data_IF_562731215116
#
_entry.id   IF_562731215116
#
_cell.length_a   1.000
_cell.length_b   1.000
_cell.length_c   1.000
_cell.angle_alpha   90.00
_cell.angle_beta   90.00
_cell.angle_gamma   90.00
#
_symmetry.space_group_name_H-M   'P 1'
#
loop_
_entity.id
_entity.type
_entity.pdbx_description
1 polymer ?
#
# COMPACT_ATOMS: atom_id res chain seq x y z
N UNK A 1 -15.83 -10.54 2.65
CA UNK A 1 -15.52 -9.62 4.02
C UNK A 1 -15.86 -8.41 3.89
N UNK A 2 -16.62 -7.84 5.39
CA UNK A 2 -16.93 -6.43 5.39
C UNK A 2 -15.59 -5.65 5.96
N UNK A 3 -15.83 -4.27 6.07
CA UNK A 3 -14.73 -3.28 6.52
C UNK A 3 -14.78 -3.40 7.76
N UNK A 4 -15.43 -3.88 8.61
CA UNK A 4 -15.46 -4.53 9.82
C UNK A 4 -14.58 -5.96 10.11
N UNK A 5 -14.23 -6.59 9.17
CA UNK A 5 -12.86 -7.90 9.81
C UNK A 5 -11.97 -7.43 10.04
N UNK A 6 -11.68 -8.12 10.93
CA UNK A 6 -9.65 -7.42 11.13
C UNK A 6 -8.87 -7.87 10.25
N UNK A 7 -9.27 -8.83 9.37
CA UNK A 7 -8.05 -9.21 8.02
C UNK A 7 -8.07 -8.09 7.04
N UNK A 8 -9.24 -7.22 6.60
CA UNK A 8 -9.53 -5.72 6.17
C UNK A 8 -8.38 -5.06 6.46
N UNK A 9 -8.56 -4.52 7.60
CA UNK A 9 -7.79 -3.93 8.43
C UNK A 9 -6.19 -4.26 8.46
N UNK A 10 -5.86 -5.47 8.47
CA UNK A 10 -4.79 -5.87 8.59
C UNK A 10 -4.01 -5.71 7.28
N UNK A 11 -4.87 -5.96 6.10
CA UNK A 11 -4.01 -5.58 4.96
C UNK A 11 -4.09 -3.93 4.15
N UNK A 12 -5.27 -3.41 4.97
CA UNK A 12 -5.32 -2.30 4.91
C UNK A 12 -3.68 -1.20 5.39
N UNK A 13 -3.46 -1.74 6.76
CA UNK A 13 -2.15 -1.22 7.29
C UNK A 13 -1.46 -1.60 6.69
N UNK A 14 -1.00 -2.76 6.51
CA UNK A 14 0.08 -3.12 5.84
C UNK A 14 0.49 -2.82 4.34
N UNK A 15 -0.49 -2.57 3.72
CA UNK A 15 -0.31 -1.38 2.59
C UNK A 15 -0.26 0.11 2.88
N UNK A 16 -0.88 0.41 3.72
CA UNK A 16 -0.49 1.66 4.49
C UNK A 16 1.05 1.76 4.83
N UNK A 17 1.64 1.08 5.46
CA UNK A 17 3.17 0.91 6.21
C UNK A 17 3.85 1.10 4.91
N UNK A 18 3.81 0.35 3.73
CA UNK A 18 4.13 -0.24 2.75
C UNK A 18 4.52 1.04 2.32
N UNK A 19 3.75 1.97 1.69
CA UNK A 19 3.28 3.34 0.85
C UNK A 19 4.22 4.26 1.86
N UNK A 20 3.87 3.94 3.01
CA UNK A 20 5.09 5.39 3.92
C UNK A 20 6.15 4.68 3.39
N UNK A 21 7.07 3.81 3.73
CA UNK A 21 8.50 3.07 3.49
C UNK A 21 9.02 3.73 2.42
N UNK A 22 8.07 3.42 1.46
CA UNK A 22 8.07 3.86 -0.52
C UNK A 22 8.57 5.52 -0.36
N UNK A 23 7.56 6.25 -0.06
CA UNK A 23 7.83 7.78 0.79
C UNK A 23 9.38 7.86 1.14
N UNK A 24 9.34 7.40 1.74
CA UNK A 24 10.88 7.80 2.81
C UNK A 24 12.02 7.46 1.53
N UNK A 25 11.78 6.32 0.99
CA UNK A 25 12.71 5.96 -0.09
C UNK A 25 13.00 6.80 -0.94
N UNK A 26 11.50 6.97 -1.73
CA UNK A 26 11.53 8.45 -2.74
C UNK A 26 11.83 9.72 -2.07
N UNK A 27 11.63 9.92 -0.82
CA UNK A 27 12.56 11.31 -0.56
C UNK A 27 13.85 11.09 -0.34
N UNK A 28 14.66 10.38 -0.24
CA UNK A 28 15.68 9.79 -0.02
C UNK A 28 16.55 9.99 -1.85
N UNK A 29 16.01 9.64 -2.58
CA UNK A 29 16.05 9.52 -3.57
C UNK A 29 16.42 10.46 -4.61
N UNK A 30 15.28 11.36 -4.22
CA UNK A 30 14.97 12.53 -4.67
C UNK A 30 15.64 13.62 -4.77
N UNK A 31 15.96 13.95 -2.93
CA UNK A 31 16.98 14.50 -2.51
C UNK A 31 18.45 14.70 -3.01
N UNK A 32 19.20 13.69 -3.72
CA UNK A 32 20.48 13.22 -4.20
C UNK A 32 21.23 13.15 -3.45
N UNK A 33 20.90 13.08 -2.12
CA UNK A 33 21.96 12.97 -1.10
C UNK A 33 22.47 11.71 -1.01
N UNK A 34 23.57 11.51 -1.06
CA UNK A 34 24.39 9.98 -0.64
C UNK A 34 25.16 10.38 0.21
N UNK A 35 24.38 10.58 1.82
CA UNK A 35 24.28 10.70 3.13
C UNK A 35 22.97 10.76 4.05
N UNK A 36 23.30 9.55 4.72
CA UNK A 36 22.29 9.76 5.38
C UNK A 36 21.71 11.14 6.36
N UNK A 37 23.02 11.64 6.50
CA UNK A 37 22.96 12.61 7.67
C UNK A 37 22.56 13.99 7.19
N UNK A 38 22.78 13.87 5.63
CA UNK A 38 22.30 15.27 4.97
C UNK A 38 20.44 14.91 4.58
N UNK A 39 20.10 13.93 5.04
CA UNK A 39 18.42 13.42 5.03
C UNK A 39 17.73 14.92 5.61
N UNK A 40 16.70 15.34 4.95
CA UNK A 40 15.81 15.93 6.18
C UNK A 40 14.52 15.15 6.70
N UNK A 41 15.36 14.41 7.54
CA UNK A 41 14.51 13.82 8.27
C UNK A 41 12.76 14.27 8.44
N UNK A 42 12.46 15.52 8.82
CA UNK A 42 11.50 15.71 8.77
C UNK A 42 10.71 15.96 7.46
N UNK A 43 11.06 16.37 6.55
CA UNK A 43 10.57 16.38 5.72
C UNK A 43 9.81 14.90 5.09
N UNK A 44 11.12 13.90 4.77
CA UNK A 44 10.56 12.66 5.01
C UNK A 44 9.22 12.13 5.20
N UNK A 45 9.57 12.25 6.95
CA UNK A 45 8.50 11.96 8.22
C UNK A 45 7.28 12.91 7.45
N UNK A 46 7.26 13.57 7.35
CA UNK A 46 5.77 14.86 6.75
C UNK A 46 5.06 13.83 5.00
N UNK A 47 6.29 13.30 4.79
CA UNK A 47 5.93 12.49 3.33
C UNK A 47 5.75 11.01 3.28
N UNK A 48 6.47 10.66 4.60
CA UNK A 48 5.56 9.11 4.92
C UNK A 48 4.36 9.12 5.43
N UNK A 49 3.97 10.22 6.70
CA UNK A 49 3.15 10.05 7.60
C UNK A 49 1.57 10.50 6.58
N UNK A 50 1.83 11.48 5.28
CA UNK A 50 0.83 11.65 4.30
C UNK A 50 0.70 10.29 3.05
N UNK A 51 1.72 9.50 2.85
CA UNK A 51 1.54 8.59 1.99
C UNK A 51 0.64 7.38 2.81
N UNK A 52 0.95 7.45 4.36
CA UNK A 52 0.07 6.59 4.97
C UNK A 52 -1.16 6.84 5.00
N UNK A 53 -1.51 7.87 5.42
CA UNK A 53 -2.74 8.45 5.24
C UNK A 53 -3.64 8.35 4.28
N UNK A 54 -3.02 8.72 3.01
CA UNK A 54 -3.53 8.52 1.70
C UNK A 54 -3.90 7.69 1.49
N UNK A 55 -3.21 6.34 1.54
CA UNK A 55 -2.95 4.67 1.40
C UNK A 55 -4.39 4.17 2.20
N UNK A 56 -4.29 4.44 3.42
CA UNK A 56 -5.29 3.89 4.78
C UNK A 56 -7.14 4.80 3.89
N UNK A 57 -7.11 6.30 3.52
CA UNK A 57 -8.29 6.58 3.12
C UNK A 57 -8.27 5.76 1.40
N UNK A 58 -7.91 5.82 0.87
CA UNK A 58 -7.74 4.82 -0.69
C UNK A 58 -8.47 3.18 -0.40
N UNK A 59 -7.79 2.65 0.62
CA UNK A 59 -8.12 1.58 0.80
C UNK A 59 -9.61 1.16 1.91
N UNK A 60 -9.93 2.50 2.23
CA UNK A 60 -11.23 2.22 2.75
C UNK A 60 -12.04 3.17 1.89
N UNK A 61 -12.07 3.80 1.18
CA UNK A 61 -12.60 3.96 -0.21
C UNK A 61 -12.89 2.76 -0.65
N UNK A 62 -11.84 2.20 -1.50
CA UNK A 62 -11.96 1.08 -1.95
C UNK A 62 -13.27 -0.07 -1.63
N UNK A 63 -13.13 -0.34 -0.50
CA UNK A 63 -13.67 -1.04 0.58
C UNK A 63 -15.15 -1.00 0.41
N UNK A 64 -15.60 0.42 0.43
CA UNK A 64 -16.85 1.07 0.52
C UNK A 64 -17.18 0.84 -1.21
N UNK A 65 -16.72 1.32 -1.61
CA UNK A 65 -17.06 1.31 -3.67
C UNK A 65 -17.45 -0.25 -4.52
N UNK A 66 -16.30 -1.41 -3.55
CA UNK A 66 -16.92 -2.88 -3.66
C UNK A 66 -17.20 -3.48 -2.71
N UNK A 67 -18.33 -4.31 -2.70
CA UNK A 67 -18.70 -5.35 -1.73
C UNK A 67 -18.00 -6.32 -2.02
N UNK A 68 -16.58 -6.19 -1.97
CA UNK A 68 -16.10 -7.37 -2.19
C UNK A 68 -14.64 -7.32 -1.38
N UNK A 69 -13.99 -8.96 -1.11
CA UNK A 69 -13.97 -9.16 -0.05
C UNK A 69 -12.46 -8.94 0.73
N UNK A 70 -11.58 -7.61 -0.14
CA UNK A 70 -10.20 -7.77 0.11
C UNK A 70 -10.11 -5.35 0.19
N UNK A 71 -9.09 -5.22 0.49
CA UNK A 71 -8.85 -3.68 0.69
C UNK A 71 -8.14 -3.69 -0.72
N UNK A 72 -8.30 -4.27 -1.86
CA UNK A 72 -7.73 -4.26 -3.38
C UNK A 72 -8.88 -3.77 -4.26
N UNK A 73 -8.86 -3.10 -5.08
CA UNK A 73 -9.74 -3.47 -6.60
C UNK A 73 -9.53 -4.81 -8.05
N UNK A 74 -8.42 -5.22 -7.31
CA UNK A 74 -8.40 -6.30 -8.28
C UNK A 74 -8.17 -7.77 -7.07
N UNK A 75 -9.78 -8.31 -7.16
CA UNK A 75 -9.94 -9.71 -6.85
C UNK A 75 -8.74 -10.77 -7.28
N UNK A 76 -7.70 -11.07 -6.62
CA UNK A 76 -6.83 -12.21 -7.06
C UNK A 76 -7.61 -13.28 -7.89
N UNK A 77 -8.32 -13.12 -8.40
CA UNK A 77 -8.86 -14.65 -9.32
C UNK A 77 -7.48 -15.81 -9.27
N UNK A 78 -8.11 -16.60 -8.78
CA UNK A 78 -6.99 -17.51 -8.72
C UNK A 78 -7.13 -18.24 -9.78
N UNK A 79 -5.79 -18.38 -10.65
CA UNK A 79 -5.58 -18.68 -12.20
C UNK A 79 -6.23 -20.47 -11.89
N UNK A 80 -7.30 -20.46 -12.69
CA UNK A 80 -7.65 -22.30 -12.53
C UNK A 80 -6.16 -22.84 -13.39
N UNK A 81 -6.22 -24.12 -13.24
CA UNK A 81 -4.67 -24.84 -13.95
C UNK A 81 -4.75 -24.29 -15.44
N UNK A 82 -3.83 -23.44 -15.55
CA UNK A 82 -3.31 -23.32 -17.10
C UNK A 82 -3.61 -24.55 -17.97
N UNK A 83 -4.19 -24.36 -18.87
CA UNK A 83 -4.73 -25.16 -20.50
C UNK A 83 -3.32 -25.78 -21.20
N UNK A 84 -2.39 -25.35 -20.82
CA UNK A 84 -1.02 -25.11 -21.72
C UNK A 84 -0.20 -27.37 -21.39
N UNK A 85 -1.03 -27.62 -20.23
CA UNK A 85 -0.63 -29.02 -20.26
C UNK A 85 -0.97 -30.19 -20.73
N UNK A 86 -1.38 -29.96 -21.74
CA UNK A 86 -2.18 -30.95 -22.13
C UNK A 86 -2.34 -31.21 -24.04
N UNK A 87 -1.14 -30.02 -24.09
CA UNK A 87 -0.31 -30.22 -25.89
C UNK A 87 0.73 -30.92 -25.55
#
# INVERSE_FOLDING_TARGET
MSIFTRVFWKDAVERSLRTGAQNIAATWSAAGVGSLIGVDWKAAASIAGFGILYSLVTSVAAGALTNTEGASLVVEAVDPPGKHAAD
#
